data_IF_830498322130
#
_entry.id   IF_830498322130
#
_cell.length_a   1.000
_cell.length_b   1.000
_cell.length_c   1.000
_cell.angle_alpha   90.00
_cell.angle_beta   90.00
_cell.angle_gamma   90.00
#
_symmetry.space_group_name_H-M   'P 1'
#
loop_
_entity.id
_entity.type
_entity.pdbx_description
1 polymer ?
#
# COMPACT_ATOMS: atom_id res chain seq x y z
N UNK A 1 24.20 -37.97 7.71
CA UNK A 1 23.85 -37.33 6.72
C UNK A 1 22.77 -36.46 6.31
N UNK A 2 22.48 -35.69 7.20
CA UNK A 2 20.70 -34.81 7.13
C UNK A 2 21.46 -33.96 6.36
N UNK A 3 19.97 -33.53 4.62
CA UNK A 3 19.84 -32.74 4.02
C UNK A 3 19.11 -31.22 5.08
N UNK A 4 19.73 -30.44 5.25
CA UNK A 4 19.30 -28.98 5.96
C UNK A 4 17.98 -28.67 4.99
N UNK A 5 16.97 -28.39 4.27
CA UNK A 5 16.33 -28.22 3.88
C UNK A 5 16.59 -26.38 3.62
N UNK A 6 17.33 -26.07 2.82
CA UNK A 6 17.14 -24.34 2.36
C UNK A 6 15.57 -23.94 2.18
N UNK A 7 15.26 -23.50 3.40
CA UNK A 7 14.55 -22.68 3.21
C UNK A 7 14.35 -21.61 2.06
N UNK A 8 14.54 -21.59 0.72
CA UNK A 8 14.66 -20.58 0.12
C UNK A 8 13.47 -19.56 0.21
N UNK A 9 13.57 -18.91 1.74
CA UNK A 9 12.52 -18.04 1.99
C UNK A 9 12.05 -17.35 0.48
N UNK A 10 10.28 -16.98 0.33
CA UNK A 10 10.14 -16.15 -0.18
C UNK A 10 10.88 -14.82 -0.62
N UNK A 11 10.81 -14.20 -1.65
CA UNK A 11 12.10 -12.71 -2.17
C UNK A 11 10.80 -11.99 -1.04
N UNK A 12 11.20 -10.75 -0.33
CA UNK A 12 10.30 -9.92 0.77
C UNK A 12 10.62 -8.81 0.32
N UNK A 13 9.83 -7.97 -0.30
CA UNK A 13 9.72 -6.50 -0.59
C UNK A 13 9.58 -5.56 0.30
N UNK A 14 10.65 -4.80 0.90
CA UNK A 14 10.85 -3.52 1.41
C UNK A 14 10.55 -2.13 1.40
N UNK A 15 9.06 -1.52 1.42
CA UNK A 15 8.64 -0.41 0.93
C UNK A 15 8.99 0.56 2.13
N UNK A 16 9.99 1.65 1.54
CA UNK A 16 10.18 2.25 3.28
C UNK A 16 9.81 3.84 3.00
N UNK A 17 9.81 4.53 3.88
CA UNK A 17 9.33 5.97 3.28
C UNK A 17 8.51 5.94 2.39
N UNK A 18 7.16 5.22 2.25
CA UNK A 18 6.04 5.25 1.93
C UNK A 18 4.92 6.92 2.02
N UNK A 19 4.86 7.66 1.33
CA UNK A 19 3.93 8.90 1.44
C UNK A 19 2.79 8.62 -0.37
N UNK A 20 1.77 8.69 0.27
CA UNK A 20 0.71 9.08 -0.60
C UNK A 20 -0.32 9.73 -0.11
N UNK A 21 -0.61 11.03 -0.66
CA UNK A 21 -1.06 11.99 -0.37
C UNK A 21 -2.45 12.09 -1.69
N UNK A 22 -3.85 11.85 -1.10
CA UNK A 22 -4.99 11.53 -1.79
C UNK A 22 -5.54 13.25 -2.02
N UNK A 23 -5.81 14.01 -3.14
CA UNK A 23 -6.86 15.03 -2.98
C UNK A 23 -7.91 15.21 -3.79
N UNK A 24 -8.93 15.11 -2.96
CA UNK A 24 -10.16 14.36 -3.77
C UNK A 24 -11.08 16.32 -3.78
N UNK A 25 -10.90 16.40 -5.12
CA UNK A 25 -12.04 17.44 -6.29
C UNK A 25 -13.51 17.12 -6.41
N UNK A 26 -14.41 18.18 -6.30
CA UNK A 26 -15.31 17.70 -6.54
C UNK A 26 -15.59 18.16 -8.10
N UNK A 27 -16.92 18.05 -8.35
CA UNK A 27 -17.40 18.28 -10.03
C UNK A 27 -17.23 19.99 -10.14
N UNK A 28 -16.86 21.17 -8.94
CA UNK A 28 -17.45 22.12 -9.02
C UNK A 28 -15.89 22.95 -7.80
N UNK A 29 -15.91 23.75 -8.70
CA UNK A 29 -14.15 24.48 -7.78
C UNK A 29 -14.55 24.68 -6.50
N UNK A 30 -15.92 24.95 -6.04
CA UNK A 30 -16.45 24.91 -4.63
C UNK A 30 -16.23 23.75 -3.70
N UNK A 31 -16.72 22.88 -4.02
CA UNK A 31 -16.19 21.41 -3.51
C UNK A 31 -15.22 20.41 -3.51
N UNK A 32 -14.20 20.64 -2.83
CA UNK A 32 -13.37 20.13 -2.57
C UNK A 32 -13.68 19.11 -1.55
N UNK A 33 -13.00 17.99 -2.15
CA UNK A 33 -13.85 16.79 -0.85
C UNK A 33 -12.56 16.09 0.10
N UNK A 34 -11.66 17.15 0.00
CA UNK A 34 -10.32 17.64 1.31
C UNK A 34 -9.29 16.66 0.87
N UNK A 35 -8.45 17.03 1.72
CA UNK A 35 -7.41 15.99 1.54
C UNK A 35 -6.54 14.98 2.75
N UNK A 36 -6.12 13.86 2.39
CA UNK A 36 -6.09 12.42 2.92
C UNK A 36 -4.22 12.09 2.60
N UNK A 37 -3.52 11.83 3.90
CA UNK A 37 -2.53 11.73 3.61
C UNK A 37 -2.13 10.41 4.54
N UNK A 38 -1.71 8.95 3.68
CA UNK A 38 -0.96 7.99 4.27
C UNK A 38 0.59 7.61 4.24
N UNK A 39 1.19 7.03 5.53
CA UNK A 39 2.74 7.11 5.63
C UNK A 39 2.42 5.74 6.35
N UNK A 40 3.29 5.58 5.56
CA UNK A 40 3.50 3.80 5.89
C UNK A 40 5.25 3.37 5.36
N UNK A 41 5.73 2.16 6.27
CA UNK A 41 6.55 1.47 5.89
C UNK A 41 5.97 -0.12 5.94
N UNK A 42 6.37 -0.77 5.30
CA UNK A 42 6.18 -1.73 4.92
C UNK A 42 7.19 -3.48 4.12
N UNK A 43 6.73 -4.22 4.55
CA UNK A 43 7.25 -5.53 4.45
C UNK A 43 6.59 -6.26 3.25
N UNK A 44 6.63 -6.67 2.59
CA UNK A 44 5.53 -7.62 1.64
C UNK A 44 6.05 -8.66 1.04
N UNK A 45 5.80 -10.07 2.00
CA UNK A 45 6.29 -11.15 0.54
C UNK A 45 5.51 -11.59 -0.99
N UNK A 46 6.55 -11.58 -1.41
CA UNK A 46 6.22 -12.56 -3.24
C UNK A 46 5.01 -12.88 -3.26
N UNK A 47 3.96 -11.91 -4.47
CA UNK A 47 2.74 -12.37 -4.54
C UNK A 47 1.70 -11.90 -3.33
N UNK A 48 1.94 -11.41 -2.13
CA UNK A 48 0.92 -10.88 -1.16
C UNK A 48 0.18 -9.55 -0.97
N UNK A 49 -0.86 -9.81 -0.60
CA UNK A 49 -1.78 -8.16 -0.95
C UNK A 49 -1.99 -7.36 0.16
N UNK A 50 -1.66 -6.40 0.27
CA UNK A 50 -1.84 -5.53 1.70
C UNK A 50 -2.59 -4.07 1.31
N UNK A 51 -3.11 -3.61 2.36
CA UNK A 51 -4.00 -2.53 2.97
C UNK A 51 -3.36 -1.89 3.28
N UNK A 52 -2.57 -0.72 3.10
CA UNK A 52 -2.31 0.21 3.83
C UNK A 52 -2.57 1.24 4.37
N UNK A 53 -3.99 1.55 4.09
CA UNK A 53 -4.45 2.46 4.60
C UNK A 53 -5.88 2.79 4.73
N UNK A 54 -6.99 3.01 5.38
CA UNK A 54 -7.73 3.75 4.72
C UNK A 54 -8.10 5.55 5.00
N UNK A 55 -8.37 6.16 4.33
CA UNK A 55 -8.45 7.88 4.13
C UNK A 55 -10.18 7.58 4.08
N UNK A 56 -10.27 9.03 4.98
CA UNK A 56 -11.75 9.57 4.64
C UNK A 56 -11.86 10.98 4.05
N UNK A 57 -12.26 11.07 2.49
CA UNK A 57 -12.56 12.26 2.28
C UNK A 57 -13.88 12.72 2.29
N UNK A 58 -14.01 13.52 3.22
CA UNK A 58 -15.55 14.09 3.62
C UNK A 58 -16.50 12.97 3.92
N UNK A 59 -17.55 12.69 2.92
CA UNK A 59 -18.38 11.46 2.67
C UNK A 59 -18.03 9.95 2.37
N UNK A 60 -16.80 9.96 2.07
CA UNK A 60 -16.39 9.04 0.89
C UNK A 60 -14.98 8.27 1.77
N UNK A 61 -15.29 6.57 2.26
CA UNK A 61 -14.09 5.90 2.39
C UNK A 61 -13.64 5.92 1.36
N UNK A 62 -12.08 5.99 1.36
CA UNK A 62 -10.48 5.65 0.51
C UNK A 62 -9.84 4.55 0.74
N UNK A 63 -9.59 3.47 0.31
CA UNK A 63 -8.66 2.08 0.35
C UNK A 63 -7.38 2.25 -0.30
N UNK A 64 -6.79 2.13 0.02
CA UNK A 64 -5.29 2.42 -0.69
C UNK A 64 -4.69 0.57 -0.37
N UNK A 65 -4.55 -0.43 -1.39
CA UNK A 65 -4.37 -1.69 -1.60
C UNK A 65 -3.39 -1.81 -2.45
N UNK A 66 -1.44 -2.16 -1.78
CA UNK A 66 -0.89 -2.62 -2.25
C UNK A 66 -0.36 -3.70 -2.53
N UNK A 67 -0.08 -4.30 -3.68
CA UNK A 67 0.52 -6.01 -4.21
C UNK A 67 2.04 -5.39 -4.76
N UNK A 68 2.52 -6.31 -4.33
CA UNK A 68 4.36 -6.84 -5.10
C UNK A 68 4.21 -7.99 -5.15
N UNK A 69 4.89 -8.11 -6.59
CA UNK A 69 5.00 -9.31 -7.53
C UNK A 69 6.93 -9.02 -7.70
N UNK A 70 7.46 -10.06 -7.88
CA UNK A 70 9.15 -9.97 -8.35
C UNK A 70 8.42 -10.61 -9.96
N UNK A 71 8.56 -10.04 -11.05
CA UNK A 71 8.13 -10.57 -12.87
C UNK A 71 10.00 -10.59 -13.28
N UNK A 72 10.34 -11.87 -13.63
CA UNK A 72 11.68 -12.67 -14.18
C UNK A 72 11.55 -12.50 -15.79
#
# INVERSE_FOLDING_TARGET
MAMESSSTGAPTINIRNFYFTLEGRGSDEASALGEARIDSNLSIRDGEKLVVGSASLRDRAVILVLSAKVIN
#
